data_IF_408224526909
#
_entry.id   IF_408224526909
#
_cell.length_a   1.000
_cell.length_b   1.000
_cell.length_c   1.000
_cell.angle_alpha   90.00
_cell.angle_beta   90.00
_cell.angle_gamma   90.00
#
_symmetry.space_group_name_H-M   'P 1'
#
loop_
_entity.id
_entity.type
_entity.pdbx_description
1 polymer ?
#
# COMPACT_ATOMS: atom_id res chain seq x y z
N UNK A 1 -12.30 -7.45 -7.12
CA UNK A 1 -11.40 -6.40 -6.16
C UNK A 1 -11.96 -5.23 -7.42
N UNK A 2 -12.92 -4.27 -6.71
CA UNK A 2 -12.73 -2.84 -6.46
C UNK A 2 -11.75 -1.85 -6.89
N UNK A 3 -11.13 -1.71 -7.63
CA UNK A 3 -10.49 -0.48 -7.60
C UNK A 3 -10.50 1.04 -7.55
N UNK A 4 -12.05 0.80 -8.29
CA UNK A 4 -12.41 2.50 -8.40
C UNK A 4 -12.72 3.32 -7.27
N UNK A 5 -12.94 2.40 -6.11
CA UNK A 5 -12.98 3.27 -4.59
C UNK A 5 -11.55 3.79 -4.58
N UNK A 6 -10.74 3.62 -5.17
CA UNK A 6 -9.40 4.50 -4.86
C UNK A 6 -8.55 5.49 -5.61
N UNK A 7 -9.18 5.55 -7.07
CA UNK A 7 -9.24 6.30 -8.29
C UNK A 7 -10.48 7.27 -8.29
N UNK A 8 -9.81 8.40 -9.60
CA UNK A 8 -10.42 9.74 -9.92
C UNK A 8 -9.96 9.28 -11.43
N UNK A 9 -11.12 9.79 -12.10
CA UNK A 9 -10.79 9.75 -13.72
C UNK A 9 -9.42 8.81 -14.06
N UNK A 10 -10.03 7.35 -13.59
CA UNK A 10 -8.40 6.53 -13.72
C UNK A 10 -7.27 6.43 -13.28
N UNK A 11 -7.01 7.17 -11.91
CA UNK A 11 -5.81 7.87 -11.66
C UNK A 11 -5.69 7.21 -9.84
N UNK A 12 -5.36 6.94 -9.32
CA UNK A 12 -5.11 6.43 -7.86
C UNK A 12 -5.17 8.26 -7.41
N UNK A 13 -6.39 8.02 -6.69
CA UNK A 13 -6.37 9.12 -6.16
C UNK A 13 -5.60 9.41 -4.54
N UNK A 14 -4.24 10.26 -3.81
CA UNK A 14 -4.33 10.09 -2.89
C UNK A 14 -5.43 10.31 -1.58
N UNK A 15 -6.52 11.23 -1.22
CA UNK A 15 -7.33 11.50 -0.97
C UNK A 15 -8.72 10.55 -0.77
N UNK A 16 -9.06 9.89 -1.69
CA UNK A 16 -9.69 8.63 -2.21
C UNK A 16 -9.03 7.03 -0.95
N UNK A 17 -7.86 7.14 -1.34
CA UNK A 17 -7.01 6.20 -0.24
C UNK A 17 -7.02 6.80 1.40
N UNK A 18 -6.75 7.88 1.27
CA UNK A 18 -6.16 8.03 2.83
C UNK A 18 -8.10 8.21 3.65
N UNK A 19 -8.96 8.43 2.76
CA UNK A 19 -10.20 7.87 3.29
C UNK A 19 -10.41 6.73 3.51
N UNK A 20 -10.29 5.91 2.74
CA UNK A 20 -10.68 4.39 2.79
C UNK A 20 -10.01 3.96 3.56
N UNK A 21 -8.44 4.34 4.03
CA UNK A 21 -7.76 3.77 4.79
C UNK A 21 -8.26 4.59 6.24
N UNK A 22 -8.89 5.95 6.21
CA UNK A 22 -9.47 6.62 7.80
C UNK A 22 -7.64 7.44 8.55
N UNK A 23 -7.47 7.36 6.98
CA UNK A 23 -6.07 8.46 7.53
C UNK A 23 -5.80 10.10 6.32
N UNK A 24 -4.48 10.20 6.44
CA UNK A 24 -4.27 11.57 5.19
C UNK A 24 -3.97 11.05 4.46
N UNK A 25 -3.71 12.17 2.78
CA UNK A 25 -3.18 11.66 1.92
C UNK A 25 -1.20 12.01 2.15
N UNK A 26 -0.72 13.00 3.01
CA UNK A 26 0.39 12.96 3.49
C UNK A 26 1.10 11.53 4.49
N UNK A 27 0.12 10.71 4.73
CA UNK A 27 0.31 9.70 5.36
C UNK A 27 0.05 8.23 4.20
N UNK A 28 -0.38 8.30 3.48
CA UNK A 28 -0.87 7.71 2.07
C UNK A 28 0.49 7.76 1.09
N UNK A 29 0.86 9.18 1.39
CA UNK A 29 2.58 9.70 0.40
C UNK A 29 3.48 8.64 1.31
N UNK A 30 3.85 8.69 2.16
CA UNK A 30 4.94 8.08 3.41
C UNK A 30 4.98 6.95 3.03
N UNK A 31 3.63 6.27 3.30
CA UNK A 31 3.29 5.06 3.79
C UNK A 31 3.56 4.01 2.04
N UNK A 32 3.31 4.84 0.82
CA UNK A 32 3.84 4.37 -0.43
C UNK A 32 5.49 4.91 -0.96
N UNK A 33 6.38 5.49 0.24
CA UNK A 33 7.39 5.75 -0.12
C UNK A 33 7.64 6.86 -1.03
N UNK A 34 6.24 7.86 -1.08
CA UNK A 34 6.36 9.40 -1.58
C UNK A 34 6.80 10.49 -0.80
N UNK A 35 7.77 11.31 -1.44
CA UNK A 35 7.66 12.58 -0.81
C UNK A 35 6.38 13.71 -0.64
N UNK A 36 5.63 14.46 0.30
CA UNK A 36 4.85 15.24 0.52
C UNK A 36 4.25 15.58 -1.01
N UNK A 37 5.60 16.34 -1.68
CA UNK A 37 4.67 16.92 -2.98
C UNK A 37 4.33 16.23 -3.64
N UNK A 38 4.65 14.97 -4.02
CA UNK A 38 4.43 14.17 -4.99
C UNK A 38 2.32 13.45 -5.18
N UNK A 39 2.19 14.17 -3.53
CA UNK A 39 0.10 13.77 -3.40
C UNK A 39 -0.60 14.96 -3.69
N UNK A 40 0.39 16.22 -3.43
CA UNK A 40 -0.25 17.57 -3.23
C UNK A 40 -0.77 18.21 -4.25
N UNK A 41 0.32 18.07 -5.81
CA UNK A 41 0.21 18.90 -6.95
C UNK A 41 -0.25 17.59 -8.02
N UNK A 42 -1.34 18.58 -8.65
CA UNK A 42 -1.80 17.36 -9.77
C UNK A 42 -0.87 16.87 -10.59
N UNK A 43 -0.19 17.39 -11.29
CA UNK A 43 0.78 16.70 -11.74
C UNK A 43 1.63 15.61 -11.42
N UNK A 44 2.56 15.82 -10.18
CA UNK A 44 3.06 15.01 -9.75
C UNK A 44 2.12 13.87 -9.31
N UNK A 45 0.91 14.05 -8.80
CA UNK A 45 -0.07 12.81 -8.73
C UNK A 45 -0.22 11.29 -10.07
N UNK A 46 0.53 12.67 -11.12
CA UNK A 46 -0.30 11.56 -12.24
C UNK A 46 0.84 11.20 -12.91
N UNK A 47 2.41 11.47 -12.08
CA UNK A 47 3.53 11.02 -12.87
C UNK A 47 3.82 9.26 -12.49
N UNK A 48 4.04 8.57 -13.63
CA UNK A 48 3.97 7.04 -13.71
C UNK A 48 4.82 6.33 -12.29
N UNK A 49 5.48 7.45 -11.47
CA UNK A 49 6.61 6.55 -10.27
C UNK A 49 5.51 7.12 -9.58
N UNK A 50 4.74 7.92 -9.07
CA UNK A 50 3.74 8.31 -8.21
C UNK A 50 2.31 7.39 -8.31
N UNK A 51 2.01 7.13 -9.27
CA UNK A 51 0.82 5.77 -9.69
C UNK A 51 1.45 4.72 -9.13
N UNK A 52 2.54 4.27 -9.78
CA UNK A 52 3.33 2.69 -9.71
C UNK A 52 3.23 2.67 -8.13
N UNK A 53 3.68 3.46 -7.15
CA UNK A 53 3.51 3.32 -6.01
C UNK A 53 2.36 3.30 -4.68
N UNK A 54 1.63 4.14 -5.69
CA UNK A 54 0.09 4.22 -4.95
C UNK A 54 -0.40 3.05 -5.34
N UNK A 55 -0.34 2.43 -6.24
CA UNK A 55 -0.93 1.00 -7.24
C UNK A 55 -0.75 -0.11 -5.74
N UNK A 56 1.04 -0.09 -6.13
CA UNK A 56 1.87 -1.29 -5.03
C UNK A 56 1.15 -1.49 -3.52
N UNK A 57 0.93 -0.27 -3.07
CA UNK A 57 0.48 -0.14 -2.01
C UNK A 57 -0.63 -0.71 -1.33
N UNK A 58 -2.12 -0.49 -2.52
CA UNK A 58 -3.16 -0.35 -2.55
C UNK A 58 -3.44 -2.20 -3.20
N UNK A 59 -2.73 -2.41 -3.94
CA UNK A 59 -2.11 -3.87 -4.25
C UNK A 59 -2.55 -4.53 -2.88
N UNK A 60 -1.27 -4.70 -2.18
CA UNK A 60 -1.03 -5.28 -1.09
C UNK A 60 -1.87 -5.36 0.17
N UNK A 61 -2.58 -3.69 0.50
CA UNK A 61 -3.62 -3.74 1.64
C UNK A 61 -4.37 -4.70 1.08
N UNK A 62 -5.20 -4.35 -0.27
CA UNK A 62 -6.33 -5.26 -0.69
C UNK A 62 -6.28 -7.23 -1.37
N UNK A 63 -4.92 -7.25 -0.97
CA UNK A 63 -4.87 -8.67 -1.05
C UNK A 63 -4.31 -9.56 0.69
N UNK A 64 -4.70 -8.60 1.73
CA UNK A 64 -4.30 -9.10 2.42
C UNK A 64 -5.82 -8.50 3.19
N UNK A 65 -6.70 -7.69 3.21
CA UNK A 65 -7.88 -7.73 3.27
C UNK A 65 -8.83 -8.62 3.51
N UNK A 66 -8.67 -9.77 3.29
CA UNK A 66 -10.11 -10.61 3.32
C UNK A 66 -9.41 -10.94 4.63
N UNK A 67 -8.17 -11.23 5.09
CA UNK A 67 -7.45 -11.56 6.51
C UNK A 67 -8.09 -10.63 7.66
N UNK A 68 -8.04 -9.50 7.33
CA UNK A 68 -8.51 -8.56 8.77
C UNK A 68 -10.09 -7.98 8.46
N UNK A 69 -10.94 -8.12 7.51
CA UNK A 69 -11.78 -7.43 7.18
C UNK A 69 -12.36 -6.18 7.16
N UNK A 70 -11.19 -5.31 7.26
CA UNK A 70 -10.78 -4.30 6.76
C UNK A 70 -9.86 -3.36 6.59
N UNK A 71 -10.41 -2.55 5.68
CA UNK A 71 -9.41 -1.28 5.06
C UNK A 71 -8.29 -0.67 5.98
N UNK A 72 -9.08 -0.50 6.94
CA UNK A 72 -8.13 0.34 8.34
C UNK A 72 -7.17 -0.79 9.00
N UNK A 73 -7.62 -1.87 9.12
CA UNK A 73 -6.84 -3.10 9.81
C UNK A 73 -6.05 -3.61 8.80
N UNK A 74 -5.98 -3.72 7.79
CA UNK A 74 -5.38 -4.14 6.59
C UNK A 74 -4.26 -3.18 6.42
N UNK A 75 -4.86 -1.69 6.73
CA UNK A 75 -3.47 -0.77 6.27
C UNK A 75 -2.42 -0.92 7.49
N UNK A 76 -3.46 -1.11 8.87
CA UNK A 76 -2.34 -1.00 10.02
C UNK A 76 -1.39 -2.24 10.02
N UNK A 77 -1.97 -3.47 9.54
CA UNK A 77 -1.26 -4.54 9.50
C UNK A 77 0.53 -3.86 8.78
N UNK A 78 0.20 -3.56 7.43
CA UNK A 78 0.61 -3.31 6.55
C UNK A 78 2.45 -1.70 7.17
N UNK A 79 1.49 -1.21 7.92
CA UNK A 79 2.53 -0.03 8.39
C UNK A 79 3.42 -0.67 9.72
N UNK A 80 2.71 -1.45 10.69
CA UNK A 80 3.32 -1.67 11.80
C UNK A 80 3.73 -3.60 11.78
N UNK A 81 3.16 -4.07 11.16
CA UNK A 81 3.46 -5.92 11.87
C UNK A 81 4.88 -5.96 10.87
N UNK A 82 5.65 -6.84 11.89
CA UNK A 82 7.11 -7.37 11.05
C UNK A 82 6.56 -8.37 9.95
N UNK A 83 7.21 -8.56 9.09
CA UNK A 83 7.50 -9.83 7.99
C UNK A 83 8.24 -11.04 8.56
N UNK A 84 7.84 -12.25 9.05
CA UNK A 84 8.77 -13.23 9.23
C UNK A 84 9.86 -13.35 7.75
N UNK A 85 11.01 -13.67 8.36
CA UNK A 85 11.95 -13.53 7.03
C UNK A 85 12.69 -12.12 6.91
N UNK A 86 12.28 -10.88 7.44
CA UNK A 86 12.25 -9.63 6.74
C UNK A 86 13.51 -8.94 8.20
N UNK A 87 14.38 -9.54 8.68
CA UNK A 87 14.67 -8.83 9.93
C UNK A 87 14.21 -7.76 10.30
N UNK A 88 13.16 -8.65 11.10
CA UNK A 88 11.54 -7.23 11.77
C UNK A 88 11.35 -6.15 11.06
N UNK A 89 11.19 -6.29 9.54
CA UNK A 89 11.01 -5.17 8.37
C UNK A 89 9.51 -5.36 8.41
N UNK A 90 8.52 -4.14 8.32
CA UNK A 90 7.15 -4.33 7.84
C UNK A 90 6.79 -4.15 6.54
N UNK A 91 5.65 -4.45 6.26
CA UNK A 91 5.32 -4.25 4.44
C UNK A 91 6.01 -2.93 4.07
N UNK A 92 5.53 -2.02 4.91
CA UNK A 92 5.84 -0.28 4.25
C UNK A 92 6.91 -0.31 4.30
N UNK A 93 7.79 -0.70 5.00
CA UNK A 93 9.53 -0.41 4.45
C UNK A 93 9.76 -1.09 3.72
N UNK A 94 9.48 -2.48 2.97
CA UNK A 94 9.92 -3.09 1.90
C UNK A 94 9.46 -2.36 0.42
N UNK A 95 8.14 -1.65 0.70
CA UNK A 95 7.69 -0.93 -0.42
C UNK A 95 8.56 0.11 -0.86
N UNK A 96 8.62 0.89 0.78
CA UNK A 96 9.38 2.26 0.68
C UNK A 96 10.86 2.13 -0.21
N UNK A 97 10.98 1.05 0.02
CA UNK A 97 12.53 0.16 -0.59
C UNK A 97 12.25 -0.09 -2.04
N UNK A 98 11.45 0.10 -2.42
CA UNK A 98 10.80 -0.81 -3.57
C UNK A 98 10.92 -1.88 -4.11
N UNK A 99 10.62 -2.81 -2.91
CA UNK A 99 10.35 -4.17 -2.55
C UNK A 99 8.99 -4.46 -2.54
N UNK A 100 8.08 -4.13 -3.17
CA UNK A 100 6.84 -4.34 -3.15
C UNK A 100 6.42 -5.62 -3.61
N UNK A 101 7.20 -5.99 -4.44
CA UNK A 101 6.72 -7.55 -5.31
C UNK A 101 7.44 -8.96 -3.94
N UNK A 102 8.31 -8.58 -3.82
CA UNK A 102 8.56 -9.65 -2.30
C UNK A 102 7.75 -9.93 -0.84
N UNK A 103 6.62 -8.74 -1.29
CA UNK A 103 5.49 -8.39 -0.05
C UNK A 103 4.94 -9.53 -0.07
N UNK A 104 4.50 -9.13 -2.15
CA UNK A 104 3.26 -9.53 -2.31
C UNK A 104 3.59 -11.22 -2.33
N UNK A 105 4.82 -12.27 -2.58
CA UNK A 105 5.01 -13.17 -2.91
C UNK A 105 5.29 -13.35 -0.72
N UNK A 106 5.61 -13.02 -0.17
CA UNK A 106 5.69 -13.75 1.51
C UNK A 106 3.89 -13.58 1.54
N UNK A 107 3.09 -12.86 1.02
CA UNK A 107 1.67 -12.86 1.71
C UNK A 107 1.26 -14.38 0.69
N UNK A 108 1.06 -14.47 -0.65
CA UNK A 108 1.07 -15.58 -1.50
C UNK A 108 1.88 -16.85 -0.70
N UNK A 109 2.29 -16.63 0.05
CA UNK A 109 3.50 -17.69 0.38
C UNK A 109 2.39 -18.31 1.46
N UNK A 110 2.44 -17.44 2.89
CA UNK A 110 1.47 -17.06 4.17
C UNK A 110 -0.25 -17.78 3.24
N UNK A 111 -0.55 -17.37 2.30
CA UNK A 111 -2.01 -18.16 2.31
C UNK A 111 -1.88 -19.47 1.75
N UNK A 112 -1.02 -19.56 1.00
CA UNK A 112 -0.48 -20.90 0.67
C UNK A 112 -0.79 -21.75 1.57
N UNK A 113 -0.04 -21.35 3.24
CA UNK A 113 0.25 -22.33 4.26
C UNK A 113 2.05 -22.74 4.22
N UNK A 114 2.69 -22.20 3.19
CA UNK A 114 4.16 -22.15 3.18
C UNK A 114 4.84 -20.96 4.39
N UNK A 115 5.15 -22.04 5.72
CA UNK A 115 6.20 -21.16 6.62
C UNK A 115 7.40 -20.81 6.22
N UNK A 116 8.06 -19.94 5.72
CA UNK A 116 9.47 -19.44 5.81
C UNK A 116 9.81 -19.17 6.82
#
# INVERSE_FOLDING_TARGET
MDLGRYADDGWFAPAKIAEMFRTSSEEVARSAGLGRDAVQRRDRVRSVRTQRRLREMVEIVNKVRPRFGSDLVAFAWYRSEPLAGFSGRTAMQLVREGRAEEVLDYVDAVDAGIHA
#
